data_IF_368017476607
#
_entry.id   IF_368017476607
#
_cell.length_a   1.000
_cell.length_b   1.000
_cell.length_c   1.000
_cell.angle_alpha   90.00
_cell.angle_beta   90.00
_cell.angle_gamma   90.00
#
_symmetry.space_group_name_H-M   'P 1'
#
loop_
_entity.id
_entity.type
_entity.pdbx_description
1 polymer ?
#
# COMPACT_ATOMS: atom_id res chain seq x y z
N UNK A 1 19.24 -11.47 5.54
CA UNK A 1 19.51 -10.26 5.16
C UNK A 1 18.23 -9.65 4.22
N UNK A 2 18.22 -8.41 4.14
CA UNK A 2 16.74 -7.66 3.73
C UNK A 2 16.68 -6.58 2.75
N UNK A 3 16.78 -6.70 1.53
CA UNK A 3 16.06 -5.36 0.64
C UNK A 3 14.89 -4.89 1.03
N UNK A 4 14.66 -4.04 1.43
CA UNK A 4 13.12 -3.94 1.63
C UNK A 4 12.51 -2.65 0.99
N UNK A 5 13.33 -1.88 -0.18
CA UNK A 5 12.92 -1.52 -1.24
C UNK A 5 12.79 -2.05 -2.45
N UNK A 6 12.80 -3.95 -2.54
CA UNK A 6 12.59 -4.57 -3.74
C UNK A 6 11.06 -4.25 -4.32
N UNK A 7 11.38 -3.97 -4.82
CA UNK A 7 9.50 -3.68 -6.23
C UNK A 7 9.66 -4.81 -7.11
N UNK A 8 7.72 -5.09 -7.12
CA UNK A 8 7.76 -5.66 -8.42
C UNK A 8 6.39 -4.78 -9.07
N UNK A 9 6.65 -4.59 -10.49
CA UNK A 9 5.67 -4.58 -11.16
C UNK A 9 4.55 -5.01 -11.50
N UNK A 10 3.38 -4.22 -11.22
CA UNK A 10 1.93 -5.52 -11.62
C UNK A 10 1.72 -4.02 -12.44
N UNK A 11 0.84 -4.26 -13.75
CA UNK A 11 0.55 -3.72 -14.61
C UNK A 11 1.74 -2.18 -14.44
N UNK A 12 0.71 -1.19 -14.75
CA UNK A 12 1.45 0.28 -14.38
C UNK A 12 1.78 0.81 -13.26
N UNK A 13 1.23 -0.24 -12.15
CA UNK A 13 1.96 0.29 -10.78
C UNK A 13 3.24 -0.60 -10.56
N UNK A 14 4.09 -0.14 -9.52
CA UNK A 14 5.01 -0.54 -8.67
C UNK A 14 4.71 -1.11 -6.71
N UNK A 15 4.70 -1.81 -7.07
CA UNK A 15 4.73 -2.40 -5.22
C UNK A 15 6.10 -2.99 -4.38
N UNK A 16 6.54 -1.74 -3.81
CA UNK A 16 7.56 -2.27 -2.92
C UNK A 16 7.24 -3.43 -1.36
N UNK A 17 7.68 -4.25 -1.89
CA UNK A 17 7.42 -5.41 -0.98
C UNK A 17 8.16 -6.19 -0.18
N UNK A 18 9.32 -5.83 -0.47
CA UNK A 18 10.40 -6.14 0.22
C UNK A 18 11.15 -7.50 0.18
N UNK A 19 12.08 -8.08 -0.15
CA UNK A 19 12.84 -9.55 -0.15
C UNK A 19 13.51 -9.78 0.79
N UNK A 20 13.87 -10.71 1.33
CA UNK A 20 15.34 -11.45 2.42
C UNK A 20 15.56 -12.42 2.20
N UNK A 21 17.07 -12.81 2.54
CA UNK A 21 17.93 -13.79 1.84
C UNK A 21 17.89 -14.27 3.82
N UNK A 22 17.73 -15.41 3.66
CA UNK A 22 18.08 -16.64 4.87
C UNK A 22 19.70 -16.97 4.34
N UNK A 23 20.80 -16.66 5.40
CA UNK A 23 22.01 -17.02 5.56
C UNK A 23 22.25 -18.45 6.11
N UNK A 24 23.19 -19.35 5.94
CA UNK A 24 23.65 -20.26 6.77
C UNK A 24 25.28 -19.61 7.72
N UNK A 25 25.97 -20.12 8.18
CA UNK A 25 26.96 -19.89 9.03
C UNK A 25 28.51 -19.22 7.75
N UNK A 26 28.04 -19.63 6.32
CA UNK A 26 28.87 -19.43 5.73
C UNK A 26 28.57 -18.04 5.14
N UNK A 27 27.73 -17.53 4.97
CA UNK A 27 26.93 -16.34 4.90
C UNK A 27 26.45 -16.50 3.27
N UNK A 28 26.07 -18.00 3.09
CA UNK A 28 25.22 -18.55 1.65
C UNK A 28 23.77 -18.51 1.61
N UNK A 29 23.19 -18.35 1.17
CA UNK A 29 21.81 -18.08 0.68
C UNK A 29 20.96 -19.18 0.97
N UNK A 30 20.49 -19.74 1.77
CA UNK A 30 19.36 -20.87 2.41
C UNK A 30 18.40 -21.09 1.66
N UNK A 31 17.71 -19.62 1.50
CA UNK A 31 16.49 -19.52 1.51
C UNK A 31 16.27 -18.23 1.32
N UNK A 32 14.59 -17.91 0.68
CA UNK A 32 14.53 -16.36 0.12
C UNK A 32 12.92 -16.21 0.86
N UNK A 33 12.63 -15.34 1.51
CA UNK A 33 11.37 -15.11 2.13
C UNK A 33 11.19 -13.41 1.91
N UNK A 34 9.75 -13.69 0.89
CA UNK A 34 8.98 -12.34 0.57
C UNK A 34 8.05 -12.26 1.11
N UNK A 35 7.89 -11.58 2.31
CA UNK A 35 6.77 -12.00 3.75
C UNK A 35 5.52 -11.11 2.94
N UNK A 36 5.85 -10.07 2.37
CA UNK A 36 4.57 -9.33 1.80
C UNK A 36 4.51 -9.52 0.46
N UNK A 37 5.18 -10.30 -0.55
CA UNK A 37 4.69 -10.15 -1.92
C UNK A 37 3.82 -10.68 -2.14
N UNK A 38 3.17 -9.86 -2.94
CA UNK A 38 1.46 -10.12 -3.33
C UNK A 38 1.58 -10.66 -4.96
N UNK A 39 0.88 -11.68 -5.05
CA UNK A 39 0.82 -11.96 -6.49
C UNK A 39 -0.05 -10.95 -6.94
N UNK A 40 0.31 -10.00 -8.14
CA UNK A 40 -0.11 -9.25 -8.62
C UNK A 40 -2.09 -10.09 -9.35
N UNK A 41 -2.72 -9.46 -8.84
CA UNK A 41 -4.36 -10.16 -8.11
C UNK A 41 -5.04 -8.66 -9.03
N UNK A 42 -4.75 -8.07 -10.13
CA UNK A 42 -5.58 -7.30 -11.06
C UNK A 42 -6.20 -7.52 -12.68
N UNK A 43 -6.73 -8.77 -12.38
CA UNK A 43 -7.79 -9.40 -13.28
C UNK A 43 -8.78 -8.48 -13.87
N UNK A 44 -8.62 -8.04 -15.16
CA UNK A 44 -9.56 -7.54 -15.52
C UNK A 44 -10.00 -7.77 -17.28
N UNK A 45 -11.06 -8.03 -16.87
CA UNK A 45 -11.78 -8.01 -18.34
C UNK A 45 -12.83 -6.64 -18.90
N UNK A 46 -12.07 -6.26 -20.12
CA UNK A 46 -12.48 -5.12 -20.95
C UNK A 46 -13.16 -5.45 -22.13
N UNK A 47 -14.83 -5.40 -22.34
CA UNK A 47 -15.12 -5.36 -23.33
C UNK A 47 -15.14 -3.83 -23.88
N UNK A 48 -15.32 -3.69 -25.64
CA UNK A 48 -15.21 -2.27 -25.87
C UNK A 48 -16.11 -2.39 -26.71
N UNK A 49 -17.60 -1.63 -26.25
CA UNK A 49 -18.74 -1.88 -27.55
C UNK A 49 -19.01 -0.62 -27.84
N UNK A 50 -18.63 -1.13 -29.54
CA UNK A 50 -17.85 -0.24 -30.73
C UNK A 50 -19.40 0.11 -31.45
N UNK A 51 -19.45 1.61 -31.36
CA UNK A 51 -20.75 2.22 -32.50
C UNK A 51 -19.85 2.20 -34.04
N UNK A 52 -20.71 1.07 -34.90
CA UNK A 52 -20.02 1.10 -36.45
C UNK A 52 -21.60 1.51 -37.11
N UNK A 53 -22.23 2.34 -36.35
CA UNK A 53 -23.22 2.91 -37.32
C UNK A 53 -22.75 3.86 -38.32
N UNK A 54 -24.00 4.17 -39.45
CA UNK A 54 -23.57 4.84 -40.27
C UNK A 54 -22.99 6.80 -40.25
N UNK A 55 -23.67 7.06 -38.81
CA UNK A 55 -23.33 8.43 -38.39
C UNK A 55 -21.53 8.65 -38.46
N UNK A 56 -20.85 7.24 -37.96
CA UNK A 56 -19.84 7.18 -36.92
C UNK A 56 -18.69 7.27 -38.97
N UNK A 57 -18.26 8.48 -39.52
CA UNK A 57 -17.11 8.76 -40.02
C UNK A 57 -16.81 10.01 -40.02
N UNK A 58 -14.99 9.97 -40.05
CA UNK A 58 -14.47 8.79 -40.76
C UNK A 58 -13.84 7.64 -39.87
N UNK A 59 -14.49 6.74 -39.89
CA UNK A 59 -13.90 5.11 -39.33
C UNK A 59 -12.58 4.82 -38.79
N UNK A 60 -11.39 5.50 -39.59
CA UNK A 60 -10.03 5.56 -39.17
C UNK A 60 -9.88 6.39 -37.67
N UNK A 61 -10.59 7.28 -37.47
CA UNK A 61 -10.80 8.27 -35.73
C UNK A 61 -10.81 7.00 -34.62
N UNK A 62 -11.57 6.08 -35.29
CA UNK A 62 -12.28 5.00 -34.26
C UNK A 62 -11.20 4.26 -34.09
N UNK A 63 -10.74 3.43 -35.06
CA UNK A 63 -9.86 2.76 -35.32
C UNK A 63 -8.09 3.12 -34.53
N UNK A 64 -8.24 4.51 -34.95
CA UNK A 64 -6.94 5.30 -33.99
C UNK A 64 -7.29 5.48 -32.57
N UNK A 65 -8.59 5.62 -32.33
CA UNK A 65 -8.97 5.88 -30.91
C UNK A 65 -8.37 4.43 -30.16
N UNK A 66 -8.68 3.58 -30.73
CA UNK A 66 -8.79 2.06 -30.01
C UNK A 66 -7.48 2.06 -29.78
N UNK A 67 -6.51 1.96 -31.03
CA UNK A 67 -5.02 1.50 -30.96
C UNK A 67 -4.38 2.33 -29.36
N UNK A 68 -5.25 3.90 -29.71
CA UNK A 68 -4.03 4.98 -28.74
C UNK A 68 -4.89 4.08 -27.20
N UNK A 69 -5.81 3.62 -26.85
CA UNK A 69 -6.46 3.29 -25.73
C UNK A 69 -5.58 1.57 -25.25
N UNK A 70 -5.33 0.76 -26.25
CA UNK A 70 -5.60 -0.27 -26.22
C UNK A 70 -3.71 -0.57 -25.94
N UNK A 71 -3.30 0.00 -26.09
CA UNK A 71 -1.50 0.21 -26.23
C UNK A 71 -1.28 0.74 -25.03
N UNK A 72 -2.04 1.55 -23.95
CA UNK A 72 -1.64 1.73 -22.55
C UNK A 72 -2.17 0.59 -22.17
N UNK A 73 -2.88 -0.64 -22.32
CA UNK A 73 -3.29 -1.54 -21.35
C UNK A 73 -2.07 -2.78 -21.49
N UNK A 74 -1.83 -3.00 -20.24
CA UNK A 74 -1.28 -4.26 -19.94
C UNK A 74 -1.83 -5.77 -20.19
N UNK A 75 -2.17 -6.36 -21.92
CA UNK A 75 -2.66 -7.31 -21.93
C UNK A 75 -1.85 -8.47 -21.73
N UNK A 76 -2.52 -9.46 -20.93
CA UNK A 76 -1.76 -10.77 -20.50
C UNK A 76 -3.08 -11.88 -20.41
N UNK A 77 -2.76 -13.13 -20.52
CA UNK A 77 -4.06 -14.11 -19.94
C UNK A 77 -3.86 -14.39 -18.02
N UNK A 78 -3.06 -13.86 -17.83
CA UNK A 78 -2.50 -13.47 -16.06
C UNK A 78 -3.20 -11.88 -15.74
N UNK A 79 -3.47 -10.52 -16.49
CA UNK A 79 -3.61 -9.70 -16.38
C UNK A 79 -5.06 -9.39 -17.13
N UNK A 80 -4.83 -7.86 -18.01
CA UNK A 80 -5.78 -7.43 -18.66
C UNK A 80 -6.73 -8.60 -19.69
N UNK A 81 -7.83 -9.08 -19.76
CA UNK A 81 -8.29 -9.19 -21.43
C UNK A 81 -9.25 -8.43 -22.13
N UNK A 82 -9.25 -8.17 -23.26
CA UNK A 82 -10.35 -7.43 -24.37
C UNK A 82 -10.83 -7.90 -25.09
N UNK A 83 -12.32 -7.97 -24.83
CA UNK A 83 -12.89 -8.31 -26.15
C UNK A 83 -13.15 -6.70 -26.55
N UNK A 84 -14.09 -7.21 -28.07
CA UNK A 84 -14.55 -5.85 -28.55
C UNK A 84 -16.19 -6.63 -29.53
N UNK A 85 -16.85 -5.71 -29.26
CA UNK A 85 -18.52 -5.77 -30.04
C UNK A 85 -18.70 -4.65 -30.76
N UNK A 86 -19.13 -5.10 -31.86
CA UNK A 86 -19.06 -3.73 -32.85
C UNK A 86 -20.58 -4.16 -33.03
N UNK A 87 -21.49 -2.97 -32.76
CA UNK A 87 -22.93 -2.50 -33.39
C UNK A 87 -23.48 -1.68 -34.16
N UNK A 88 -24.88 -1.80 -34.25
CA UNK A 88 -25.57 -0.86 -35.42
C UNK A 88 -26.51 -1.38 -35.25
N UNK A 89 -27.48 -1.77 -36.57
CA UNK A 89 -28.40 -2.45 -36.80
C UNK A 89 -28.46 -4.06 -35.55
N UNK A 90 -27.73 -4.71 -35.85
CA UNK A 90 -27.15 -6.15 -35.29
C UNK A 90 -25.79 -5.90 -34.91
N UNK A 91 -25.26 -6.54 -33.32
CA UNK A 91 -24.44 -6.65 -32.30
C UNK A 91 -23.81 -7.80 -33.19
N UNK A 92 -22.03 -7.85 -33.15
CA UNK A 92 -21.40 -8.62 -33.72
C UNK A 92 -19.89 -9.05 -32.75
N UNK A 93 -19.60 -9.82 -32.07
CA UNK A 93 -18.11 -9.80 -31.24
C UNK A 93 -17.10 -9.80 -32.25
N UNK A 94 -16.18 -8.60 -32.61
CA UNK A 94 -15.31 -9.04 -33.77
C UNK A 94 -13.54 -9.64 -33.14
N UNK A 95 -13.74 -10.09 -31.78
CA UNK A 95 -13.58 -11.01 -30.75
C UNK A 95 -13.90 -10.72 -29.29
N UNK A 96 -13.48 -12.27 -28.62
CA UNK A 96 -14.09 -12.48 -27.49
C UNK A 96 -12.85 -12.17 -26.44
N UNK A 97 -12.82 -12.56 -25.07
CA UNK A 97 -12.05 -12.39 -24.19
C UNK A 97 -11.41 -13.43 -24.38
N UNK A 98 -9.83 -12.92 -24.38
CA UNK A 98 -8.70 -14.33 -24.16
C UNK A 98 -7.85 -14.46 -25.57
N UNK A 99 -8.62 -14.13 -26.50
CA UNK A 99 -8.33 -14.22 -27.65
C UNK A 99 -6.68 -14.04 -27.79
N UNK A 100 -6.32 -12.61 -27.84
CA UNK A 100 -5.33 -11.97 -28.12
C UNK A 100 -4.42 -11.76 -26.56
N UNK A 101 -3.41 -12.50 -26.58
CA UNK A 101 -2.57 -12.21 -24.86
C UNK A 101 -1.84 -11.43 -25.08
N UNK A 102 -1.30 -10.31 -26.20
CA UNK A 102 -0.24 -8.98 -26.03
C UNK A 102 -0.75 -8.07 -26.58
N UNK A 103 -0.42 -6.47 -25.74
CA UNK A 103 -0.85 -5.69 -26.19
C UNK A 103 -0.76 -5.19 -28.10
N UNK A 104 0.72 -5.47 -28.59
CA UNK A 104 0.96 -4.98 -29.87
C UNK A 104 0.01 -6.29 -30.98
N UNK A 105 -0.68 -7.46 -30.14
CA UNK A 105 -1.72 -8.57 -31.29
C UNK A 105 -2.90 -7.79 -30.76
N UNK A 106 -3.60 -6.53 -29.88
CA UNK A 106 -4.36 -6.14 -30.36
C UNK A 106 -4.64 -5.14 -31.09
N UNK A 107 -3.96 -4.24 -30.74
CA UNK A 107 -3.69 -3.34 -31.26
C UNK A 107 -3.99 -3.14 -33.01
N UNK A 108 -2.79 -4.40 -33.10
CA UNK A 108 -3.27 -4.80 -34.83
C UNK A 108 -4.34 -5.46 -35.11
N UNK A 109 -5.12 -6.26 -34.05
CA UNK A 109 -6.33 -6.40 -34.30
C UNK A 109 -7.23 -4.91 -34.98
N UNK A 110 -7.46 -4.16 -33.70
CA UNK A 110 -7.83 -3.06 -33.74
C UNK A 110 -7.87 -2.01 -35.02
N UNK A 111 -6.53 -2.59 -35.87
CA UNK A 111 -6.85 -1.78 -36.70
C UNK A 111 -7.46 -2.39 -38.12
N UNK A 112 -7.26 -3.64 -37.80
CA UNK A 112 -8.02 -4.04 -39.20
C UNK A 112 -9.50 -4.39 -39.05
N UNK A 113 -10.17 -3.96 -37.79
CA UNK A 113 -11.76 -3.70 -37.91
C UNK A 113 -12.73 -2.89 -38.98
N UNK A 114 -13.11 -4.04 -39.52
CA UNK A 114 -13.93 -3.07 -40.68
C UNK A 114 -15.19 -2.25 -39.99
N UNK A 115 -16.14 -1.53 -40.35
CA UNK A 115 -17.12 -1.10 -39.61
C UNK A 115 -18.26 -1.64 -40.36
N UNK A 116 -19.15 -2.15 -39.48
CA UNK A 116 -20.28 -3.06 -40.09
C UNK A 116 -21.53 -2.13 -41.08
N UNK A 117 -21.47 -0.56 -40.74
CA UNK A 117 -22.80 -0.15 -41.98
C UNK A 117 -24.09 -0.45 -41.22
N UNK A 118 -24.85 0.42 -40.91
CA UNK A 118 -25.90 0.42 -40.33
C UNK A 118 -26.79 1.59 -40.39
N UNK A 119 -28.00 1.51 -40.65
CA UNK A 119 -29.37 2.36 -40.51
C UNK A 119 -29.53 3.21 -39.23
N UNK A 120 -29.25 1.87 -38.29
CA UNK A 120 -29.69 1.96 -36.83
C UNK A 120 -28.56 2.42 -36.14
N UNK A 121 -28.35 3.19 -34.90
CA UNK A 121 -27.83 2.87 -33.64
C UNK A 121 -28.31 2.37 -32.37
N UNK A 122 -28.50 0.66 -32.22
CA UNK A 122 -29.16 0.45 -31.40
C UNK A 122 -28.27 0.23 -29.67
N UNK A 123 -28.14 1.03 -29.14
CA UNK A 123 -26.74 0.86 -28.10
C UNK A 123 -27.30 0.47 -26.70
N UNK A 124 -28.55 0.39 -26.71
CA UNK A 124 -29.34 -0.72 -25.96
C UNK A 124 -29.27 -1.80 -25.63
N UNK A 125 -29.19 -2.20 -26.24
CA UNK A 125 -29.38 -3.29 -27.32
C UNK A 125 -28.00 -4.68 -27.40
N UNK A 126 -26.92 -3.20 -27.52
CA UNK A 126 -25.41 -3.36 -27.49
C UNK A 126 -24.84 -3.90 -25.65
N UNK A 127 -24.88 -2.94 -25.28
CA UNK A 127 -24.92 -2.67 -24.03
C UNK A 127 -25.51 -4.25 -23.00
N UNK A 128 -27.00 -4.28 -23.25
CA UNK A 128 -27.12 -5.60 -22.93
C UNK A 128 -26.65 -6.96 -23.23
N UNK A 129 -26.52 -6.81 -24.31
CA UNK A 129 -25.38 -8.15 -24.81
C UNK A 129 -24.43 -8.10 -24.24
N UNK A 130 -23.63 -7.15 -24.25
CA UNK A 130 -22.50 -7.59 -23.71
C UNK A 130 -22.61 -7.63 -22.54
N UNK A 131 -23.05 -7.18 -21.67
CA UNK A 131 -23.49 -7.75 -20.32
C UNK A 131 -23.98 -8.71 -19.93
N UNK A 132 -24.44 -9.78 -20.98
CA UNK A 132 -24.29 -11.14 -21.05
C UNK A 132 -24.24 -12.01 -21.88
N UNK A 133 -23.65 -11.40 -22.66
CA UNK A 133 -22.71 -12.52 -23.20
C UNK A 133 -21.71 -11.99 -23.53
N UNK A 134 -20.62 -10.98 -23.71
CA UNK A 134 -19.40 -10.78 -24.28
C UNK A 134 -18.63 -11.14 -22.97
N UNK A 135 -18.83 -11.07 -21.14
CA UNK A 135 -18.03 -11.18 -19.94
C UNK A 135 -18.88 -12.80 -19.92
N UNK A 136 -19.51 -13.42 -20.42
CA UNK A 136 -19.52 -14.88 -20.04
C UNK A 136 -18.50 -15.83 -20.21
N UNK A 137 -18.51 -16.89 -19.43
CA UNK A 137 -17.47 -17.75 -19.19
C UNK A 137 -16.93 -18.62 -20.66
N UNK A 138 -18.29 -18.41 -21.49
CA UNK A 138 -18.40 -19.25 -22.75
C UNK A 138 -17.45 -18.38 -23.92
N UNK A 139 -17.48 -17.22 -23.50
CA UNK A 139 -16.49 -16.29 -24.57
C UNK A 139 -15.37 -15.26 -23.61
N UNK A 140 -14.95 -15.98 -22.75
CA UNK A 140 -13.65 -15.80 -22.05
C UNK A 140 -13.95 -15.25 -21.03
N UNK A 141 -14.99 -14.56 -20.31
CA UNK A 141 -15.28 -13.89 -19.11
C UNK A 141 -14.53 -14.51 -17.75
N UNK A 142 -13.82 -14.18 -17.03
CA UNK A 142 -13.25 -14.87 -15.98
C UNK A 142 -14.22 -14.26 -14.33
N UNK A 143 -14.92 -15.16 -13.83
CA UNK A 143 -15.36 -14.85 -12.38
C UNK A 143 -14.80 -14.29 -11.48
N UNK A 144 -13.45 -13.94 -11.39
CA UNK A 144 -12.88 -13.46 -10.52
C UNK A 144 -11.98 -12.17 -10.73
N UNK A 145 -12.40 -11.74 -12.50
CA UNK A 145 -11.70 -10.32 -12.79
C UNK A 145 -12.61 -9.44 -12.90
N UNK A 146 -12.22 -8.48 -12.34
CA UNK A 146 -13.49 -6.75 -12.25
C UNK A 146 -13.73 -7.18 -13.71
N UNK A 147 -14.81 -6.75 -14.19
CA UNK A 147 -15.76 -6.34 -15.71
C UNK A 147 -15.52 -4.98 -16.10
N UNK A 148 -15.02 -4.20 -16.70
CA UNK A 148 -15.09 -3.11 -17.69
C UNK A 148 -16.02 -2.80 -18.68
N UNK A 149 -17.02 -2.12 -18.95
CA UNK A 149 -17.15 -1.70 -20.32
C UNK A 149 -16.89 -0.56 -20.71
N UNK A 150 -16.71 -0.63 -22.25
CA UNK A 150 -16.51 0.57 -22.58
C UNK A 150 -17.33 1.19 -23.78
N UNK A 151 -18.57 1.83 -23.64
CA UNK A 151 -18.88 2.13 -24.85
C UNK A 151 -18.64 3.77 -25.07
N UNK A 152 -18.39 3.08 -27.11
CA UNK A 152 -17.68 4.47 -27.71
C UNK A 152 -19.04 4.41 -28.94
N UNK A 153 -19.66 5.41 -28.82
CA UNK A 153 -20.65 6.05 -29.67
C UNK A 153 -20.48 8.02 -30.05
N UNK A 154 -21.04 8.09 -30.98
CA UNK A 154 -20.67 9.31 -31.27
C UNK A 154 -22.04 9.97 -31.35
N UNK A 155 -23.51 9.48 -30.86
CA UNK A 155 -24.62 10.01 -30.65
C UNK A 155 -25.73 9.42 -29.82
N UNK A 156 -27.07 9.82 -30.18
CA UNK A 156 -28.22 9.43 -29.94
C UNK A 156 -28.83 8.00 -30.59
N UNK A 157 -29.09 7.31 -29.13
CA UNK A 157 -29.47 6.18 -29.67
C UNK A 157 -30.68 5.72 -30.09
N UNK A 158 -31.32 4.75 -30.74
CA UNK A 158 -32.61 4.85 -31.80
C UNK A 158 -33.68 3.83 -30.84
N UNK A 159 -32.47 2.82 -29.53
CA UNK A 159 -33.53 2.29 -28.55
C UNK A 159 -32.91 2.56 -27.44
N UNK A 160 -33.17 4.41 -27.61
CA UNK A 160 -32.67 4.84 -26.11
C UNK A 160 -34.11 4.65 -24.90
N UNK A 161 -35.43 3.93 -25.14
CA UNK A 161 -36.22 3.78 -23.97
C UNK A 161 -35.64 2.84 -23.52
N UNK A 162 -35.35 1.90 -23.74
CA UNK A 162 -35.01 0.17 -23.08
C UNK A 162 -32.94 0.13 -22.71
N UNK A 163 -32.78 1.29 -22.58
CA UNK A 163 -31.27 1.67 -21.56
C UNK A 163 -31.78 1.34 -20.26
N UNK A 164 -32.47 1.91 -19.58
CA UNK A 164 -32.97 1.55 -18.25
C UNK A 164 -32.96 -0.27 -17.92
N UNK A 165 -32.96 -0.92 -18.73
CA UNK A 165 -33.28 -2.39 -18.58
C UNK A 165 -31.79 -3.09 -18.86
N UNK A 166 -31.06 -2.60 -20.17
CA UNK A 166 -29.62 -2.50 -20.07
C UNK A 166 -28.58 -2.10 -18.90
N UNK A 167 -29.11 -1.12 -18.63
CA UNK A 167 -27.88 -0.82 -17.42
C UNK A 167 -28.53 -1.15 -16.03
N UNK A 168 -29.52 -2.25 -15.85
CA UNK A 168 -29.80 -2.79 -14.62
C UNK A 168 -29.62 -4.12 -14.62
N UNK A 169 -29.35 -4.57 -15.89
CA UNK A 169 -28.50 -6.42 -15.94
C UNK A 169 -27.39 -6.16 -15.76
N UNK A 170 -26.72 -4.77 -16.39
CA UNK A 170 -25.83 -4.64 -15.81
C UNK A 170 -24.68 -4.48 -14.73
N UNK A 171 -25.47 -3.69 -13.63
CA UNK A 171 -25.32 -3.57 -12.13
C UNK A 171 -25.87 -5.07 -11.50
N UNK A 172 -26.55 -5.89 -11.95
CA UNK A 172 -26.77 -7.19 -11.57
C UNK A 172 -25.62 -8.01 -11.61
N UNK A 173 -24.95 -7.55 -12.69
CA UNK A 173 -23.59 -8.48 -12.96
C UNK A 173 -22.35 -7.78 -12.55
N UNK A 174 -22.44 -6.77 -11.84
CA UNK A 174 -21.16 -6.00 -11.46
C UNK A 174 -20.36 -5.43 -12.28
N UNK A 175 -20.76 -5.35 -13.19
CA UNK A 175 -19.83 -4.78 -15.11
C UNK A 175 -19.58 -3.05 -14.24
N UNK A 176 -18.36 -2.60 -14.33
CA UNK A 176 -18.32 -0.69 -14.48
C UNK A 176 -18.18 -0.73 -15.80
N UNK A 177 -19.21 0.56 -16.17
CA UNK A 177 -19.30 0.94 -17.41
C UNK A 177 -18.83 2.70 -17.37
N UNK A 178 -18.29 2.91 -18.77
CA UNK A 178 -17.72 4.52 -19.22
C UNK A 178 -18.45 4.25 -20.61
N UNK A 179 -18.75 5.30 -20.99
CA UNK A 179 -19.47 6.00 -22.20
C UNK A 179 -17.70 7.36 -22.72
N UNK A 180 -18.33 7.14 -24.51
CA UNK A 180 -17.12 8.15 -24.88
C UNK A 180 -17.79 8.82 -26.39
N UNK A 181 -17.86 10.01 -26.02
CA UNK A 181 -18.61 10.68 -27.30
C UNK A 181 -17.51 10.71 -28.34
N UNK A 182 -17.79 10.12 -29.68
CA UNK A 182 -17.10 10.79 -30.36
C UNK A 182 -17.38 11.50 -31.79
N UNK A 183 -17.06 13.19 -31.61
CA UNK A 183 -17.91 14.14 -32.00
C UNK A 183 -16.98 14.16 -33.52
N UNK A 184 -17.02 14.09 -34.79
CA UNK A 184 -17.06 14.31 -35.94
C UNK A 184 -17.61 15.24 -36.53
N UNK A 185 -17.14 16.74 -36.34
CA UNK A 185 -16.67 18.24 -37.60
C UNK A 185 -18.26 18.64 -37.41
N UNK A 186 -19.02 18.75 -36.60
CA UNK A 186 -20.07 19.88 -36.44
C UNK A 186 -19.99 20.67 -34.55
N UNK A 187 -20.17 21.68 -34.66
CA UNK A 187 -20.17 22.98 -33.46
C UNK A 187 -21.54 22.54 -32.87
N UNK A 188 -21.19 21.56 -31.87
CA UNK A 188 -22.38 20.75 -31.49
C UNK A 188 -22.83 21.83 -30.40
N UNK A 189 -24.26 22.23 -30.91
CA UNK A 189 -25.33 22.51 -29.46
C UNK A 189 -25.90 21.20 -29.24
N UNK A 190 -25.56 21.32 -27.63
CA UNK A 190 -26.30 19.91 -27.02
C UNK A 190 -27.74 19.49 -27.30
N UNK A 191 -28.28 18.70 -27.83
CA UNK A 191 -28.94 18.03 -27.44
C UNK A 191 -28.38 16.99 -26.30
N UNK A 192 -29.40 16.94 -25.00
CA UNK A 192 -29.16 16.38 -23.76
C UNK A 192 -28.89 14.88 -23.84
N UNK A 193 -28.45 13.48 -24.76
CA UNK A 193 -29.15 12.19 -24.72
C UNK A 193 -28.03 12.48 -22.84
N UNK A 194 -28.75 11.09 -22.38
CA UNK A 194 -28.44 10.93 -20.96
C UNK A 194 -27.25 10.16 -21.00
N UNK A 195 -25.88 10.33 -21.99
CA UNK A 195 -24.55 9.97 -21.41
C UNK A 195 -23.92 9.56 -19.94
N UNK A 196 -24.66 10.60 -19.21
CA UNK A 196 -25.07 10.73 -17.58
C UNK A 196 -25.70 9.33 -17.37
N UNK A 197 -26.80 8.59 -17.89
CA UNK A 197 -27.23 7.41 -16.70
C UNK A 197 -26.51 6.20 -17.37
N UNK A 198 -25.85 6.17 -18.65
CA UNK A 198 -24.34 4.57 -18.99
C UNK A 198 -23.28 4.90 -17.75
N UNK A 199 -23.25 6.52 -17.54
CA UNK A 199 -22.40 6.73 -16.32
C UNK A 199 -22.55 6.07 -14.75
N UNK A 200 -22.05 5.19 -14.44
CA UNK A 200 -21.98 4.91 -12.89
C UNK A 200 -22.14 6.20 -12.11
N UNK A 201 -23.58 6.39 -11.32
CA UNK A 201 -23.22 8.04 -10.59
C UNK A 201 -22.20 7.83 -9.49
N UNK A 202 -20.73 8.19 -9.22
CA UNK A 202 -19.81 8.16 -8.74
C UNK A 202 -20.97 9.85 -7.57
N UNK A 203 -20.99 9.53 -6.15
CA UNK A 203 -21.34 10.78 -5.45
C UNK A 203 -21.58 12.01 -5.62
N UNK A 204 -22.39 12.86 -5.20
CA UNK A 204 -23.00 13.73 -5.99
C UNK A 204 -21.55 14.84 -6.57
N UNK A 205 -21.04 14.83 -7.33
CA UNK A 205 -20.57 15.95 -8.28
C UNK A 205 -20.00 15.54 -9.35
N UNK A 206 -20.29 16.34 -10.70
CA UNK A 206 -20.26 15.98 -11.76
C UNK A 206 -19.89 14.62 -12.87
N UNK A 207 -20.46 14.18 -13.55
CA UNK A 207 -19.92 13.27 -14.57
C UNK A 207 -18.94 13.53 -15.35
N UNK A 208 -17.78 13.34 -15.70
CA UNK A 208 -17.37 13.01 -16.60
C UNK A 208 -17.25 12.61 -18.27
N UNK A 209 -18.27 12.85 -18.74
CA UNK A 209 -18.58 13.32 -20.04
C UNK A 209 -17.06 13.64 -21.04
N UNK A 210 -15.91 12.28 -21.72
CA UNK A 210 -14.74 12.63 -22.74
C UNK A 210 -15.35 12.85 -23.96
N UNK A 211 -14.78 14.08 -24.29
CA UNK A 211 -14.75 14.18 -25.79
C UNK A 211 -13.83 14.24 -26.56
N UNK A 212 -13.37 13.49 -27.97
CA UNK A 212 -12.97 13.20 -28.73
C UNK A 212 -12.63 14.23 -29.57
N UNK A 213 -11.88 15.39 -30.17
CA UNK A 213 -11.99 16.15 -31.28
C UNK A 213 -10.50 15.95 -31.58
N UNK A 214 -10.77 16.78 -32.99
CA UNK A 214 -10.13 16.40 -34.11
C UNK A 214 -8.50 17.77 -34.00
N UNK A 215 -7.15 17.66 -33.47
CA UNK A 215 -6.06 18.49 -33.75
C UNK A 215 -4.99 18.15 -33.01
N UNK A 216 -3.98 18.52 -32.47
CA UNK A 216 -2.67 17.93 -32.50
C UNK A 216 -2.70 17.72 -30.23
N UNK A 217 -3.80 17.76 -29.60
CA UNK A 217 -4.34 17.68 -28.15
C UNK A 217 -4.43 16.21 -27.87
N UNK A 218 -4.07 15.01 -28.78
CA UNK A 218 -4.42 13.54 -27.88
C UNK A 218 -3.38 13.06 -27.23
N UNK A 219 -2.44 14.33 -26.64
CA UNK A 219 -1.77 13.70 -25.33
C UNK A 219 -2.72 13.99 -23.84
N UNK A 220 -4.01 14.96 -24.13
CA UNK A 220 -4.55 15.00 -22.90
C UNK A 220 -6.06 14.00 -22.46
N UNK A 221 -6.73 12.82 -23.78
CA UNK A 221 -6.96 11.86 -23.23
C UNK A 221 -6.77 11.17 -22.18
N UNK A 222 -5.32 10.62 -22.14
CA UNK A 222 -4.73 10.07 -20.91
C UNK A 222 -5.13 10.28 -19.67
N UNK A 223 -5.65 11.65 -19.32
CA UNK A 223 -5.08 12.16 -17.75
C UNK A 223 -6.32 11.69 -16.79
N UNK A 224 -7.65 11.33 -17.65
CA UNK A 224 -8.74 11.00 -16.66
C UNK A 224 -8.79 9.63 -16.12
N UNK A 225 -8.70 8.33 -17.11
CA UNK A 225 -8.15 6.78 -16.52
C UNK A 225 -6.89 6.96 -15.91
N UNK A 226 -6.13 8.27 -15.59
CA UNK A 226 -5.11 8.27 -14.48
C UNK A 226 -5.47 8.89 -13.54
N UNK A 227 -6.65 9.31 -13.62
CA UNK A 227 -6.92 10.17 -12.25
C UNK A 227 -7.29 8.92 -11.79
N UNK A 228 -7.59 7.91 -11.67
CA UNK A 228 -8.08 7.45 -10.48
C UNK A 228 -7.08 6.72 -9.74
N UNK A 229 -5.88 7.02 -10.21
CA UNK A 229 -4.61 6.81 -9.00
C UNK A 229 -3.67 8.11 -8.21
N UNK A 230 -5.13 8.38 -7.99
CA UNK A 230 -4.19 9.87 -6.81
C UNK A 230 -3.74 9.34 -5.89
N UNK A 231 -2.19 9.52 -5.98
CA UNK A 231 -1.99 10.01 -4.14
C UNK A 231 -2.61 11.00 -3.71
N UNK A 232 -2.54 10.66 -1.95
CA UNK A 232 -3.78 11.27 -1.45
C UNK A 232 -3.90 13.02 -1.58
N UNK A 233 -4.74 13.21 -1.87
CA UNK A 233 -4.96 14.46 -1.15
C UNK A 233 -6.58 14.50 -0.85
N UNK A 234 -7.38 14.09 0.14
CA UNK A 234 -9.19 15.09 -0.03
C UNK A 234 -9.94 14.01 -0.36
N UNK A 235 -10.67 12.88 0.23
CA UNK A 235 -12.02 12.74 0.25
C UNK A 235 -12.70 12.45 -0.69
N UNK A 236 -12.80 11.09 -1.92
CA UNK A 236 -13.82 10.59 -2.27
C UNK A 236 -14.01 9.05 -2.39
N UNK A 237 -14.96 8.41 -2.39
CA UNK A 237 -15.59 6.52 -2.02
C UNK A 237 -15.06 6.40 -3.58
N UNK A 238 -14.15 5.98 -3.58
CA UNK A 238 -13.38 4.52 -4.94
C UNK A 238 -13.98 3.81 -4.18
N UNK A 239 -14.14 2.35 -5.30
CA UNK A 239 -14.03 1.01 -4.78
C UNK A 239 -12.71 0.82 -4.15
N UNK A 240 -12.41 0.42 -3.12
CA UNK A 240 -10.59 0.05 -2.45
C UNK A 240 -10.66 -1.29 -3.05
N UNK A 241 -9.60 -1.18 -4.46
CA UNK A 241 -8.63 -1.53 -4.07
C UNK A 241 -7.59 -1.21 -2.90
N UNK A 242 -7.46 -2.50 -1.81
CA UNK A 242 -7.31 -2.18 -0.87
C UNK A 242 -5.36 -1.51 -0.72
N UNK A 243 -5.16 -0.03 -0.58
CA UNK A 243 -3.93 -0.19 -0.35
C UNK A 243 -3.46 -0.30 1.18
N UNK A 244 -4.18 -1.07 1.98
CA UNK A 244 -3.91 -1.98 3.05
C UNK A 244 -2.74 -2.97 2.70
N UNK A 245 -2.10 -3.90 1.72
CA UNK A 245 -1.05 -4.69 1.40
C UNK A 245 0.35 -4.01 0.51
N UNK A 246 -0.39 -3.02 0.03
CA UNK A 246 0.48 -2.79 -1.41
C UNK A 246 1.55 -2.43 -1.19
N UNK A 247 2.00 -1.93 -0.38
CA UNK A 247 3.24 -1.22 -0.14
C UNK A 247 4.15 -1.47 1.50
N UNK A 248 4.34 -2.86 1.64
CA UNK A 248 5.09 -2.97 2.61
C UNK A 248 6.28 -2.88 2.66
N UNK A 249 7.00 -1.50 3.02
CA UNK A 249 8.19 -2.38 2.90
C UNK A 249 8.63 -2.81 4.60
N UNK A 250 9.68 -3.37 4.49
CA UNK A 250 9.99 -4.57 5.53
C UNK A 250 10.91 -3.93 6.35
N UNK A 251 10.89 -3.47 7.48
CA UNK A 251 11.58 -2.97 8.14
C UNK A 251 12.67 -4.35 8.55
N UNK A 252 14.23 -3.66 8.75
CA UNK A 252 15.22 -5.27 9.57
C UNK A 252 14.25 -5.56 10.47
N UNK A 253 14.53 -7.14 10.20
CA UNK A 253 13.82 -8.01 10.99
C UNK A 253 14.10 -8.06 12.49
N UNK A 254 13.54 -8.58 13.82
CA UNK A 254 14.12 -8.94 15.18
C UNK A 254 13.53 -10.72 14.94
N UNK A 255 14.97 -11.58 15.01
CA UNK A 255 15.31 -12.49 15.77
C UNK A 255 13.98 -13.00 17.04
N UNK A 256 13.29 -13.63 17.04
CA UNK A 256 13.09 -14.37 18.67
C UNK A 256 13.33 -15.79 18.78
N UNK A 257 14.54 -16.11 19.07
CA UNK A 257 14.81 -17.87 19.52
C UNK A 257 13.61 -18.14 20.90
N UNK A 258 13.27 -19.31 21.27
CA UNK A 258 13.77 -20.38 20.42
C UNK A 258 12.20 -20.84 19.44
N UNK A 259 11.62 -19.80 19.39
CA UNK A 259 10.07 -20.52 18.73
C UNK A 259 10.23 -20.55 17.11
N UNK A 260 11.73 -20.49 16.29
CA UNK A 260 12.43 -19.89 15.12
C UNK A 260 11.13 -19.59 14.25
N UNK A 261 10.83 -18.10 14.81
CA UNK A 261 10.06 -17.19 14.35
C UNK A 261 10.54 -15.65 14.05
N UNK A 262 10.40 -15.23 12.85
CA UNK A 262 11.28 -14.24 12.52
C UNK A 262 9.98 -12.69 12.33
N UNK A 263 10.01 -11.60 13.25
CA UNK A 263 9.28 -10.58 13.07
C UNK A 263 9.76 -9.50 12.36
N UNK A 264 8.75 -9.36 10.98
CA UNK A 264 9.26 -8.44 10.40
C UNK A 264 8.14 -7.00 10.68
N UNK A 265 8.59 -6.00 10.73
CA UNK A 265 8.00 -4.50 10.36
C UNK A 265 7.79 -4.46 9.19
N UNK A 266 6.25 -3.98 9.02
CA UNK A 266 5.75 -3.37 8.10
C UNK A 266 5.20 -2.39 7.62
N UNK A 267 6.40 -1.27 7.25
CA UNK A 267 6.04 0.02 7.78
C UNK A 267 4.91 0.54 7.16
N UNK A 268 4.79 0.01 5.57
CA UNK A 268 3.58 0.76 4.83
C UNK A 268 2.51 -0.28 4.71
N UNK A 269 2.21 -0.66 5.45
CA UNK A 269 0.84 -1.59 5.65
C UNK A 269 -0.11 -0.52 6.08
N UNK A 270 -1.65 -0.49 5.32
CA UNK A 270 -3.04 -0.28 5.57
C UNK A 270 -2.36 1.76 5.95
N UNK A 271 -1.96 2.14 4.46
CA UNK A 271 -2.08 3.55 4.04
C UNK A 271 -0.62 4.04 5.09
N UNK A 272 0.29 3.17 5.14
CA UNK A 272 0.92 3.62 6.42
C UNK A 272 0.78 3.71 7.27
N UNK A 273 -0.01 3.41 7.93
CA UNK A 273 -0.38 3.35 9.56
C UNK A 273 0.61 2.05 9.79
N UNK A 274 1.28 1.14 9.59
CA UNK A 274 2.09 -0.11 9.24
C UNK A 274 1.71 -1.22 10.24
N UNK A 275 1.95 -2.58 10.26
CA UNK A 275 1.81 -3.68 10.75
C UNK A 275 2.86 -3.92 11.39
N UNK A 276 3.39 -5.43 12.00
CA UNK A 276 4.28 -6.64 11.53
C UNK A 276 3.48 -7.65 11.09
N UNK A 277 4.21 -8.18 11.14
CA UNK A 277 4.40 -9.90 10.59
C UNK A 277 5.38 -10.91 11.32
N UNK A 278 4.88 -12.00 11.42
CA UNK A 278 5.82 -13.35 12.12
C UNK A 278 5.72 -14.17 11.01
N UNK A 279 7.20 -14.56 10.48
CA UNK A 279 7.13 -16.09 9.48
C UNK A 279 7.95 -17.03 10.04
N UNK A 280 7.38 -18.43 10.49
CA UNK A 280 8.12 -19.06 11.30
C UNK A 280 7.53 -20.80 10.71
N UNK A 281 8.33 -22.04 10.91
CA UNK A 281 8.39 -22.91 10.79
C UNK A 281 6.77 -23.61 10.55
N UNK A 282 5.69 -22.94 11.53
CA UNK A 282 4.61 -23.07 11.53
C UNK A 282 3.62 -22.66 10.72
N UNK A 283 4.35 -21.69 9.99
CA UNK A 283 3.68 -20.50 9.02
C UNK A 283 3.79 -19.11 9.03
N UNK A 284 3.03 -18.23 8.58
CA UNK A 284 3.33 -17.19 8.28
C UNK A 284 1.85 -16.35 8.92
N UNK A 285 1.98 -15.74 10.15
CA UNK A 285 0.81 -14.88 11.04
C UNK A 285 1.10 -13.29 10.49
N UNK A 286 0.17 -13.23 9.74
CA UNK A 286 0.05 -11.89 9.55
C UNK A 286 -1.67 -11.03 10.34
N UNK A 287 -1.49 -10.28 11.37
CA UNK A 287 -2.31 -9.58 11.97
C UNK A 287 -3.39 -8.47 10.85
N UNK A 288 -4.43 -8.86 10.93
CA UNK A 288 -5.38 -7.81 10.24
C UNK A 288 -5.48 -6.41 11.31
N UNK A 289 -5.34 -4.82 10.66
CA UNK A 289 -5.57 -3.73 11.30
C UNK A 289 -6.38 -3.60 11.97
N UNK A 290 -7.63 -4.41 11.99
CA UNK A 290 -8.36 -4.51 13.56
C UNK A 290 -7.56 -4.73 14.85
N UNK A 291 -6.39 -5.51 15.01
CA UNK A 291 -5.79 -5.94 15.72
C UNK A 291 -5.15 -5.01 16.28
N UNK A 292 -4.79 -3.75 15.76
CA UNK A 292 -4.04 -2.59 16.48
C UNK A 292 -5.07 -1.35 16.51
N UNK A 293 -6.38 -1.26 16.14
CA UNK A 293 -7.02 -0.16 16.41
C UNK A 293 -7.72 0.29 17.43
N UNK A 294 -7.16 -0.29 18.64
CA UNK A 294 -7.10 0.55 19.81
C UNK A 294 -6.30 1.33 20.14
N UNK A 295 -4.87 1.26 19.76
CA UNK A 295 -3.64 2.14 19.59
C UNK A 295 -3.50 2.77 18.95
N UNK A 296 -3.88 2.37 17.54
CA UNK A 296 -3.84 2.93 15.97
C UNK A 296 -5.81 3.26 15.40
N UNK A 297 -6.39 4.49 15.90
CA UNK A 297 -7.71 4.16 15.66
C UNK A 297 -7.60 5.28 14.48
N UNK A 298 -8.74 4.66 13.85
CA UNK A 298 -8.87 4.78 12.41
C UNK A 298 -9.03 6.44 12.07
N UNK A 299 -9.59 7.43 13.23
CA UNK A 299 -9.34 8.71 13.00
C UNK A 299 -7.81 8.76 12.63
N UNK A 300 -7.10 8.47 12.92
CA UNK A 300 -5.76 8.80 12.76
C UNK A 300 -5.19 8.35 11.36
N UNK A 301 -5.71 7.72 10.73
CA UNK A 301 -5.20 6.50 9.78
C UNK A 301 -4.35 7.34 8.78
N UNK A 302 -4.46 8.50 8.03
CA UNK A 302 -4.13 9.69 7.25
C UNK A 302 -2.45 10.18 7.97
N UNK A 303 -2.00 9.83 9.28
CA UNK A 303 -0.85 10.76 9.99
C UNK A 303 0.26 9.53 9.29
N UNK A 304 0.48 7.94 8.40
CA UNK A 304 1.23 7.44 8.54
C UNK A 304 2.22 7.03 9.70
N UNK A 305 1.51 6.40 10.76
CA UNK A 305 2.18 6.12 11.96
C UNK A 305 3.09 5.39 11.78
N UNK A 306 3.35 4.73 10.88
CA UNK A 306 4.71 3.84 10.67
C UNK A 306 5.36 3.03 11.63
N UNK A 307 4.05 1.86 12.27
CA UNK A 307 4.27 1.30 12.80
C UNK A 307 4.69 -0.12 12.19
N UNK A 308 5.55 -0.12 13.17
CA UNK A 308 6.94 -1.62 12.80
C UNK A 308 8.01 -1.26 11.94
N UNK A 309 8.56 0.34 12.58
CA UNK A 309 9.77 0.53 11.67
C UNK A 309 11.12 0.16 12.21
N UNK A 310 10.93 0.35 13.74
CA UNK A 310 11.95 -0.83 14.45
C UNK A 310 11.03 -1.85 14.98
N UNK A 311 11.25 -3.15 14.94
CA UNK A 311 11.09 -4.22 15.78
C UNK A 311 12.00 -5.13 16.57
N UNK A 312 11.39 -5.50 17.94
CA UNK A 312 12.15 -6.11 18.61
C UNK A 312 11.53 -6.82 19.80
N UNK A 313 11.91 -7.67 20.93
CA UNK A 313 11.78 -8.89 21.61
C UNK A 313 12.11 -8.75 23.03
N UNK A 314 11.44 -8.99 23.86
CA UNK A 314 11.62 -9.05 25.34
C UNK A 314 11.27 -10.29 25.99
N UNK A 315 12.01 -10.93 27.00
CA UNK A 315 11.68 -11.95 28.08
C UNK A 315 11.26 -11.48 29.38
N UNK A 316 10.35 -11.74 29.62
CA UNK A 316 10.15 -11.20 31.08
C UNK A 316 10.56 -12.31 32.21
N UNK A 317 10.44 -12.07 33.85
CA UNK A 317 10.44 -12.89 34.36
C UNK A 317 9.68 -14.33 34.09
N UNK A 318 8.16 -14.04 34.17
CA UNK A 318 7.74 -14.82 34.08
C UNK A 318 8.03 -15.98 33.05
N UNK A 319 9.12 -16.29 31.65
CA UNK A 319 9.30 -16.88 31.04
C UNK A 319 8.60 -16.28 29.79
N UNK A 320 7.04 -15.32 29.86
CA UNK A 320 6.43 -15.04 28.68
C UNK A 320 6.70 -13.99 27.84
N UNK A 321 7.40 -13.58 26.72
CA UNK A 321 8.11 -13.15 25.49
C UNK A 321 6.81 -11.65 25.50
N UNK A 322 7.33 -10.42 25.33
CA UNK A 322 6.16 -9.34 24.10
C UNK A 322 7.26 -9.39 23.18
N UNK A 323 6.69 -8.99 21.89
CA UNK A 323 7.45 -8.36 20.61
C UNK A 323 6.87 -6.62 20.87
N UNK A 324 8.05 -5.71 20.53
CA UNK A 324 8.02 -4.52 20.87
C UNK A 324 8.30 -4.02 19.31
N UNK A 325 7.15 -3.31 19.30
CA UNK A 325 6.94 -2.10 17.71
C UNK A 325 7.28 -0.51 18.19
N UNK A 326 8.16 -0.14 17.19
CA UNK A 326 7.94 1.36 17.11
C UNK A 326 7.14 1.56 16.20
N UNK A 327 6.91 3.07 16.54
CA UNK A 327 5.46 3.75 15.59
C UNK A 327 6.15 5.06 15.56
N UNK A 328 7.37 5.62 14.63
CA UNK A 328 7.85 6.50 15.19
C UNK A 328 6.89 8.13 14.78
N UNK A 329 6.37 8.08 13.96
CA UNK A 329 5.14 9.19 13.34
C UNK A 329 4.03 9.09 14.02
N UNK A 330 3.88 8.31 14.37
CA UNK A 330 2.53 8.14 15.58
C UNK A 330 2.00 9.80 16.02
N UNK A 331 1.19 10.48 15.32
CA UNK A 331 0.62 11.66 16.04
C UNK A 331 1.96 12.69 15.94
N UNK A 332 2.55 12.40 15.10
CA UNK A 332 4.14 13.34 15.13
C UNK A 332 4.92 13.47 16.20
N UNK A 333 4.50 12.88 16.96
CA UNK A 333 5.46 12.42 18.25
C UNK A 333 6.29 11.37 18.51
N UNK A 334 5.69 10.28 18.09
CA UNK A 334 6.27 8.50 17.86
C UNK A 334 5.65 7.74 19.24
N UNK A 335 5.29 6.49 18.97
CA UNK A 335 5.03 5.76 19.72
C UNK A 335 5.76 4.30 19.67
N UNK A 336 5.69 3.40 20.91
CA UNK A 336 6.30 2.19 20.63
C UNK A 336 5.07 1.03 21.42
N UNK A 337 4.53 0.31 21.06
CA UNK A 337 3.77 -0.56 21.76
C UNK A 337 4.76 -1.99 22.02
N UNK A 338 4.18 -2.70 23.40
CA UNK A 338 5.00 -4.15 23.57
C UNK A 338 3.27 -4.79 23.49
N UNK A 339 3.44 -6.02 23.02
CA UNK A 339 2.39 -6.84 22.83
C UNK A 339 2.44 -8.40 22.80
N UNK A 340 1.59 -8.87 22.07
CA UNK A 340 1.37 -10.61 22.35
C UNK A 340 1.11 -10.70 21.09
N UNK A 341 1.53 -11.55 20.50
CA UNK A 341 0.63 -11.95 19.21
C UNK A 341 0.23 -13.67 19.69
N UNK A 342 -0.84 -13.60 19.13
CA UNK A 342 -1.55 -15.06 18.86
C UNK A 342 -1.29 -15.63 17.31
N UNK A 343 -1.19 -17.36 17.78
CA UNK A 343 -1.05 -17.78 16.44
C UNK A 343 -2.07 -17.91 14.90
N UNK A 344 -3.30 -17.25 15.83
CA UNK A 344 -4.52 -15.87 14.83
C UNK A 344 -3.97 -14.97 14.27
N UNK A 345 -3.02 -14.57 14.96
CA UNK A 345 -3.10 -13.05 14.23
C UNK A 345 -3.58 -12.16 15.59
N UNK A 346 -4.48 -12.46 16.35
CA UNK A 346 -4.82 -11.83 17.39
C UNK A 346 -3.58 -10.78 17.88
N UNK A 347 -3.67 -9.60 18.49
CA UNK A 347 -2.79 -8.80 19.18
C UNK A 347 -3.40 -8.14 20.90
N UNK A 348 -2.70 -8.17 21.30
CA UNK A 348 -3.07 -8.13 22.56
C UNK A 348 -1.78 -7.03 23.12
N UNK A 349 -2.45 -5.91 22.94
CA UNK A 349 -1.06 -4.90 23.66
C UNK A 349 -1.18 -4.82 25.21
N UNK A 350 0.16 -5.33 25.40
CA UNK A 350 0.58 -5.12 27.37
C UNK A 350 0.65 -3.53 27.96
N UNK A 351 1.52 -2.47 26.65
CA UNK A 351 2.02 -1.51 27.43
C UNK A 351 2.14 -0.97 26.12
N UNK A 352 2.10 0.50 26.08
CA UNK A 352 1.95 1.48 25.12
C UNK A 352 2.36 2.76 25.70
N UNK A 353 3.69 2.68 24.91
CA UNK A 353 4.76 4.53 25.39
C UNK A 353 4.48 5.31 24.04
N UNK A 354 3.91 6.79 24.51
CA UNK A 354 3.93 7.74 23.45
C UNK A 354 5.05 8.34 23.84
N UNK A 355 5.60 9.40 22.69
CA UNK A 355 6.81 10.47 22.54
C UNK A 355 5.47 11.77 22.95
N UNK A 356 6.82 12.73 24.05
CA UNK A 356 6.42 13.52 24.49
C UNK A 356 6.58 14.37 23.22
N UNK A 357 7.62 14.98 22.45
CA UNK A 357 7.93 15.92 21.89
C UNK A 357 7.53 15.99 19.92
N UNK A 358 7.21 16.77 19.07
CA UNK A 358 6.67 16.43 18.35
C UNK A 358 8.03 16.83 17.47
N UNK A 359 8.02 15.53 16.22
CA UNK A 359 9.03 15.58 15.13
C UNK A 359 10.33 15.16 15.90
N UNK A 360 10.51 13.99 17.36
CA UNK A 360 11.35 13.63 18.10
C UNK A 360 11.17 12.03 17.58
N UNK A 361 10.82 11.80 16.63
CA UNK A 361 10.96 10.24 16.36
C UNK A 361 11.18 9.02 17.14
N UNK A 362 10.41 9.24 18.52
CA UNK A 362 10.85 8.27 19.47
C UNK A 362 9.98 6.76 19.03
N UNK A 363 10.73 6.19 19.44
CA UNK A 363 10.67 4.66 18.44
C UNK A 363 10.91 4.22 17.22
N UNK A 364 11.86 5.10 16.93
CA UNK A 364 12.94 4.73 15.87
C UNK A 364 13.87 3.92 15.78
N UNK A 365 14.22 3.67 17.23
CA UNK A 365 15.36 2.36 16.83
C UNK A 365 14.45 2.22 18.75
N UNK A 366 15.02 0.62 18.54
CA UNK A 366 14.58 -0.41 20.19
C UNK A 366 15.45 -1.42 20.46
N UNK A 367 16.27 -1.01 21.60
CA UNK A 367 17.28 -2.16 22.53
C UNK A 367 16.75 -2.78 23.24
N UNK A 368 16.45 -4.13 23.41
CA UNK A 368 15.99 -5.15 24.53
C UNK A 368 17.44 -5.68 25.05
N UNK A 369 17.83 -5.09 26.29
CA UNK A 369 19.13 -5.47 27.15
C UNK A 369 18.88 -6.41 27.97
N UNK A 370 19.26 -8.18 28.26
CA UNK A 370 19.18 -8.36 29.51
C UNK A 370 21.19 -7.83 29.74
N UNK A 371 20.77 -6.89 31.43
CA UNK A 371 22.07 -6.28 31.73
C UNK A 371 22.81 -7.50 32.41
N UNK A 372 22.28 -8.63 33.78
CA UNK A 372 23.02 -9.57 34.31
C UNK A 372 23.36 -10.84 33.35
N UNK A 373 22.60 -11.06 32.43
CA UNK A 373 22.83 -12.25 31.47
C UNK A 373 22.02 -13.75 32.24
N UNK A 374 21.20 -13.35 33.20
CA UNK A 374 19.92 -14.44 33.66
C UNK A 374 19.04 -14.58 32.56
N UNK A 375 19.46 -13.87 31.07
CA UNK A 375 18.31 -14.57 30.12
C UNK A 375 16.61 -13.50 29.82
N UNK A 376 16.56 -12.86 31.10
CA UNK A 376 15.47 -11.99 31.19
C UNK A 376 15.61 -10.45 30.80
N UNK A 377 15.13 -10.00 30.13
CA UNK A 377 15.46 -8.53 29.60
C UNK A 377 15.24 -7.75 30.81
N UNK A 378 16.11 -7.03 31.69
CA UNK A 378 15.92 -5.76 32.21
C UNK A 378 15.47 -4.18 31.59
N UNK A 379 15.94 -4.14 30.68
CA UNK A 379 15.64 -2.75 30.16
C UNK A 379 15.62 -2.78 28.66
N UNK A 380 14.48 -1.97 28.28
CA UNK A 380 14.22 -1.71 27.02
C UNK A 380 14.82 -0.29 26.77
N UNK A 381 15.71 0.23 25.87
CA UNK A 381 15.92 1.27 25.30
C UNK A 381 14.88 1.53 24.51
N UNK A 382 14.36 3.11 24.46
CA UNK A 382 14.04 3.31 23.44
C UNK A 382 14.21 4.95 22.77
N UNK A 383 14.70 4.72 21.14
CA UNK A 383 15.56 6.19 20.53
C UNK A 383 14.43 6.82 20.62
N UNK A 384 14.60 8.44 20.59
CA UNK A 384 14.17 9.67 20.00
C UNK A 384 15.34 10.43 19.29
N UNK A 385 15.78 10.03 17.91
CA UNK A 385 17.30 10.71 17.75
C UNK A 385 16.87 12.18 16.92
N UNK A 386 15.65 12.76 17.00
CA UNK A 386 15.46 13.95 16.53
C UNK A 386 14.72 14.82 17.24
N UNK A 387 15.22 14.44 18.65
CA UNK A 387 14.58 15.16 19.72
C UNK A 387 15.84 16.41 20.23
N UNK A 388 14.81 17.87 20.19
CA UNK A 388 15.44 18.85 20.45
C UNK A 388 15.37 19.48 21.31
N UNK A 389 16.26 19.74 22.33
CA UNK A 389 16.56 20.00 23.76
C UNK A 389 16.87 21.67 23.87
N UNK A 390 15.33 22.47 24.08
CA UNK A 390 15.61 23.41 23.81
C UNK A 390 16.62 24.15 25.42
N UNK A 391 17.76 24.31 25.16
CA UNK A 391 18.75 24.94 25.94
C UNK A 391 19.21 24.61 27.23
N UNK A 392 20.69 23.93 26.26
CA UNK A 392 21.81 23.18 27.24
C UNK A 392 21.96 22.05 28.30
N UNK A 393 20.94 20.97 27.64
CA UNK A 393 20.56 19.79 28.03
C UNK A 393 20.17 18.70 26.81
N UNK A 394 21.86 17.97 26.92
CA UNK A 394 21.83 17.14 25.45
C UNK A 394 20.59 16.01 25.49
N UNK A 395 20.41 15.65 24.21
CA UNK A 395 19.57 14.72 23.50
C UNK A 395 19.10 13.68 24.65
N UNK A 396 17.55 14.05 25.33
CA UNK A 396 16.63 12.78 25.65
C UNK A 396 16.34 11.68 25.02
N UNK A 397 16.74 10.38 25.06
CA UNK A 397 15.91 9.31 25.36
C UNK A 397 14.67 9.60 26.46
N UNK A 398 13.43 10.14 26.20
CA UNK A 398 12.64 10.78 27.22
C UNK A 398 11.57 9.49 27.57
N UNK A 399 11.68 9.75 29.08
CA UNK A 399 10.44 9.32 30.05
C UNK A 399 9.76 9.97 30.80
N UNK A 400 8.27 10.59 30.20
CA UNK A 400 7.81 11.37 31.20
C UNK A 400 7.04 10.91 32.64
N UNK A 401 6.93 11.76 33.67
CA UNK A 401 6.07 11.45 34.82
C UNK A 401 4.99 12.09 35.03
N UNK A 402 4.23 12.83 36.48
CA UNK A 402 3.14 11.87 37.00
C UNK A 402 1.99 12.97 37.13
N UNK A 403 0.72 12.66 37.92
CA UNK A 403 0.30 11.33 38.38
C UNK A 403 -1.33 11.33 37.93
N UNK A 404 -1.76 10.26 37.28
CA UNK A 404 -3.13 9.35 37.46
C UNK A 404 -2.88 7.83 37.86
N UNK A 405 -3.43 7.56 38.59
CA UNK A 405 -3.60 6.38 38.92
C UNK A 405 -3.23 4.54 39.03
N UNK A 406 -3.26 3.96 39.77
CA UNK A 406 -2.48 2.55 39.32
C UNK A 406 -3.07 1.86 38.83
N UNK A 407 -2.38 1.80 37.27
CA UNK A 407 -2.56 0.29 36.90
C UNK A 407 -0.81 0.03 36.58
N UNK A 408 -0.44 -1.30 37.33
CA UNK A 408 0.49 -1.82 37.29
C UNK A 408 1.76 -1.68 35.44
N UNK A 409 2.38 -0.59 35.13
CA UNK A 409 3.01 -0.40 34.06
C UNK A 409 4.03 -1.65 34.29
N UNK A 410 4.40 -2.29 33.10
CA UNK A 410 4.84 -3.39 32.93
C UNK A 410 6.39 -2.78 32.91
N UNK A 411 6.39 -1.95 32.34
CA UNK A 411 7.80 -1.28 32.12
C UNK A 411 7.73 0.21 32.87
N UNK A 412 8.40 0.47 34.20
CA UNK A 412 8.46 1.63 34.50
C UNK A 412 9.79 2.60 34.22
N UNK A 413 9.39 4.15 34.29
CA UNK A 413 10.47 4.75 35.02
C UNK A 413 11.75 5.49 34.78
N UNK A 414 12.43 4.26 34.46
CA UNK A 414 14.15 3.92 34.66
C UNK A 414 15.09 5.44 34.67
N UNK A 415 14.61 6.46 33.75
CA UNK A 415 15.89 7.02 33.48
C UNK A 415 16.07 7.58 32.14
N UNK A 416 17.16 8.49 31.75
CA UNK A 416 17.49 8.74 30.15
C UNK A 416 18.82 8.68 30.04
N UNK A 417 19.55 8.66 29.38
CA UNK A 417 21.18 8.38 28.63
C UNK A 417 21.14 9.65 28.33
N UNK A 418 22.30 10.11 28.37
CA UNK A 418 23.00 11.69 28.08
C UNK A 418 24.22 11.67 27.68
N UNK A 419 23.93 12.46 26.00
CA UNK A 419 25.16 12.38 25.19
C UNK A 419 26.20 13.91 26.05
N UNK A 420 27.44 14.02 25.64
CA UNK A 420 28.12 15.34 25.81
C UNK A 420 27.52 16.48 25.64
N UNK A 421 27.60 17.67 26.44
CA UNK A 421 26.87 19.11 26.77
C UNK A 421 27.15 19.44 25.60
N UNK A 422 27.28 19.61 24.09
CA UNK A 422 27.21 20.10 22.72
C UNK A 422 26.63 19.60 21.83
N UNK A 423 25.50 18.59 21.75
CA UNK A 423 25.01 17.87 20.89
C UNK A 423 23.43 18.49 20.43
N UNK A 424 23.79 19.53 19.53
CA UNK A 424 22.80 20.61 18.66
C UNK A 424 22.68 19.38 17.63
N UNK A 425 21.61 18.80 17.04
CA UNK A 425 21.53 17.98 15.76
C UNK A 425 22.30 16.70 16.04
N UNK A 426 22.67 16.27 16.60
CA UNK A 426 24.06 15.08 16.87
C UNK A 426 23.15 13.91 16.58
N UNK A 427 21.96 13.62 16.55
CA UNK A 427 20.77 12.31 16.08
C UNK A 427 21.31 11.63 17.32
N UNK A 428 21.41 11.72 18.51
CA UNK A 428 21.81 10.86 19.35
C UNK A 428 20.74 9.77 19.82
N UNK A 429 21.34 8.33 19.70
CA UNK A 429 20.56 7.30 19.77
C UNK A 429 20.43 6.65 18.22
N UNK A 430 20.77 6.86 17.64
CA UNK A 430 20.14 6.81 16.02
C UNK A 430 20.43 5.20 16.00
N UNK A 431 21.40 4.61 15.98
CA UNK A 431 21.59 3.32 15.87
C UNK A 431 21.82 2.92 17.95
N UNK A 432 21.40 1.50 18.37
CA UNK A 432 21.65 1.55 19.42
C UNK A 432 22.29 -0.31 19.24
N UNK A 433 23.06 -0.55 20.10
CA UNK A 433 23.55 -2.22 19.94
C UNK A 433 23.99 -2.36 21.75
N UNK A 434 23.16 -3.46 22.45
CA UNK A 434 23.58 -4.28 23.48
C UNK A 434 24.86 -4.80 23.22
N UNK A 435 25.94 -4.75 23.55
CA UNK A 435 27.03 -5.15 23.67
C UNK A 435 27.66 -6.31 25.10
N UNK A 436 28.28 -7.27 24.95
CA UNK A 436 29.03 -8.42 25.66
C UNK A 436 29.39 -7.04 26.71
N UNK A 437 29.35 -7.49 28.16
CA UNK A 437 30.04 -6.80 29.18
C UNK A 437 31.41 -6.42 28.94
N UNK A 438 31.92 -5.20 28.47
CA UNK A 438 33.35 -4.26 28.38
C UNK A 438 34.06 -4.46 29.24
N UNK A 439 33.47 -4.06 30.29
CA UNK A 439 34.35 -3.59 31.63
C UNK A 439 35.16 -5.06 32.38
N UNK A 440 34.42 -6.04 32.15
CA UNK A 440 34.41 -7.30 33.11
C UNK A 440 34.02 -7.31 34.31
N UNK A 441 33.01 -6.43 34.67
CA UNK A 441 32.07 -6.22 35.67
C UNK A 441 31.05 -6.83 36.21
N UNK A 442 30.54 -8.30 34.97
CA UNK A 442 29.38 -8.52 34.97
C UNK A 442 28.15 -8.19 34.60
N UNK A 443 28.20 -7.23 34.44
CA UNK A 443 26.92 -6.40 33.52
C UNK A 443 27.01 -6.15 31.92
N UNK A 444 26.14 -6.47 31.17
CA UNK A 444 26.25 -6.28 29.48
C UNK A 444 25.87 -4.69 29.48
N UNK A 445 26.64 -4.20 28.43
CA UNK A 445 26.62 -2.75 28.75
C UNK A 445 26.36 -2.43 27.35
N UNK A 446 26.21 -1.14 26.79
CA UNK A 446 25.41 -0.49 25.17
C UNK A 446 25.91 0.11 24.80
N UNK A 447 26.06 0.55 23.38
CA UNK A 447 26.64 1.10 22.73
C UNK A 447 25.92 2.02 22.40
N UNK A 448 25.71 3.72 21.77
CA UNK A 448 24.94 4.23 21.05
C UNK A 448 25.40 5.26 20.29
N UNK A 449 24.98 5.34 18.73
CA UNK A 449 25.41 6.08 17.64
C UNK A 449 24.81 7.29 17.92
N UNK A 450 25.89 8.85 17.29
CA UNK A 450 25.25 9.74 16.91
C UNK A 450 26.19 10.28 15.71
N UNK A 451 25.25 10.00 14.82
CA UNK A 451 25.84 9.97 13.59
C UNK A 451 26.44 11.52 12.79
N UNK A 452 25.50 12.08 13.05
CA UNK A 452 25.55 13.43 13.04
C UNK A 452 26.50 14.68 14.22
N UNK A 453 26.87 13.88 15.27
CA UNK A 453 28.06 14.75 16.04
C UNK A 453 29.09 15.29 14.60
N UNK A 454 30.02 16.45 15.67
CA UNK A 454 30.66 16.95 15.34
C UNK A 454 30.67 17.40 13.67
N UNK A 455 29.59 18.19 13.44
CA UNK A 455 29.68 18.16 12.28
C UNK A 455 29.86 17.47 11.33
N UNK A 456 28.71 16.23 11.74
CA UNK A 456 28.51 15.18 10.55
C UNK A 456 30.03 14.05 10.40
N UNK A 457 30.63 14.17 11.54
CA UNK A 457 31.88 13.15 11.34
C UNK A 457 31.10 12.53 12.43
N UNK A 458 30.48 12.25 13.06
CA UNK A 458 29.85 11.30 14.29
C UNK A 458 30.17 10.74 15.36
N UNK A 459 29.92 10.65 16.61
CA UNK A 459 30.62 10.20 18.03
C UNK A 459 29.77 8.43 17.91
N UNK A 460 30.29 7.71 19.08
CA UNK A 460 29.95 6.84 19.78
C UNK A 460 30.41 6.63 20.99
N UNK A 461 28.83 6.25 21.63
CA UNK A 461 29.12 6.62 23.09
C UNK A 461 28.92 5.18 23.81
N UNK A 462 29.79 4.75 24.87
CA UNK A 462 29.87 3.85 25.77
C UNK A 462 28.88 3.73 27.17
N UNK A 463 27.84 3.08 27.05
CA UNK A 463 27.28 3.28 28.85
C UNK A 463 27.25 1.39 29.11
N UNK A 464 27.84 1.80 30.44
CA UNK A 464 28.16 0.54 31.30
C UNK A 464 26.56 0.40 32.04
N UNK A 465 26.74 -1.29 31.92
CA UNK A 465 25.85 -2.02 32.94
C UNK A 465 25.78 -1.79 34.30
N UNK A 466 24.81 -1.78 35.04
CA UNK A 466 24.73 -2.04 36.74
C UNK A 466 23.73 -2.89 36.84
N UNK A 467 23.60 -3.40 38.23
CA UNK A 467 22.61 -4.12 38.87
C UNK A 467 21.06 -3.83 38.39
N UNK A 468 20.63 -4.72 37.56
CA UNK A 468 19.05 -4.20 36.99
C UNK A 468 18.87 -3.10 36.12
N UNK A 469 19.82 -1.96 35.83
CA UNK A 469 19.43 -0.88 35.09
C UNK A 469 21.12 -0.46 34.36
N UNK A 470 21.27 0.30 33.48
CA UNK A 470 21.91 1.13 32.79
C UNK A 470 22.75 2.44 33.69
N UNK A 471 24.33 2.88 33.72
CA UNK A 471 24.25 3.67 34.03
C UNK A 471 23.73 5.59 32.93
N UNK A 472 23.95 6.50 33.58
CA UNK A 472 23.09 7.17 32.46
C UNK A 472 24.27 8.31 31.92
N UNK A 473 24.93 8.55 32.41
CA UNK A 473 26.37 9.01 32.09
C UNK A 473 27.33 7.56 30.81
N UNK A 474 27.55 8.43 30.02
CA UNK A 474 29.06 7.74 28.73
C UNK A 474 30.47 7.63 29.92
N UNK A 475 30.90 6.66 29.60
CA UNK A 475 32.49 6.19 29.97
C UNK A 475 33.41 6.38 28.87
N UNK A 476 33.20 6.38 27.23
CA UNK A 476 33.59 6.86 26.55
C UNK A 476 32.87 7.57 25.44
#
# INVERSE_FOLDING_TARGET
ACAPLWSQECGTSVFSTGICARLDGDLRPVGTIAPTAQRCSTYMDIVIVLDGSNSIYPWYEVQNFLSNILSKFFIGPGQIQVGVLQYGERAVHEWVLGRYQTAEEVVEAAKNISRQEGRETRTAFAIHRACTEAFSPERGGRADATRLMIVVTDGESHDGEELPEALAECEKRNVTRYAIAVSAGRRASLSPFPLRAVLRPATPRTPAALRAGSGPSAADAGSPLARCWGTTSAGSRTPRISSARSTPMVSPPCFAPPQDGILFGTVGAYAWDGAVLEESRRGRIVPPRQAFEKEFPLELKNHAAYLGYAVSSLRLPSGQRLYVAGAPRFQHKGKVILFEMGATGTVTVAQALTGEQIGSYFGSEVCALDVDGDGVTDVLLVAAPMYLAHGARPGSVGRQGPPCAPSQRLLAPAGTLHADKKPQDSRFGYALAAVPDLNHDGFNDVVVGAPLEDGHRGAVYVYHGAPGTLLPHYKQ
#
